data_IF_684980625136
#
_entry.id   IF_684980625136
#
_cell.length_a   1.000
_cell.length_b   1.000
_cell.length_c   1.000
_cell.angle_alpha   90.00
_cell.angle_beta   90.00
_cell.angle_gamma   90.00
#
_symmetry.space_group_name_H-M   'P 1'
#
loop_
_entity.id
_entity.type
_entity.pdbx_description
1 polymer ?
#
# COMPACT_ATOMS: atom_id res chain seq x y z
N UNK A 1 9.74 -2.25 14.31
CA UNK A 1 9.63 -1.74 12.71
C UNK A 1 9.09 -3.55 12.25
N UNK A 2 8.16 -3.19 11.86
CA UNK A 2 6.90 -3.86 10.70
C UNK A 2 7.41 -4.14 9.60
N UNK A 3 6.70 -5.07 8.62
CA UNK A 3 6.70 -5.24 7.65
C UNK A 3 5.53 -5.23 6.98
N UNK A 4 5.11 -4.86 5.69
CA UNK A 4 3.60 -4.48 5.21
C UNK A 4 3.71 -4.94 3.68
N UNK A 5 2.95 -5.58 3.12
CA UNK A 5 2.96 -6.30 1.80
C UNK A 5 1.39 -5.10 1.43
N UNK A 6 1.44 -4.55 0.47
CA UNK A 6 0.32 -4.00 0.27
C UNK A 6 0.15 -3.72 -1.56
N UNK A 7 -0.68 -4.06 -2.29
CA UNK A 7 -1.40 -3.95 -3.60
C UNK A 7 -2.08 -3.28 -4.35
N UNK A 8 -0.71 -2.98 -4.87
CA UNK A 8 -0.87 -1.47 -6.21
C UNK A 8 -1.01 -2.54 -7.31
N UNK A 9 -1.69 -3.58 -7.45
CA UNK A 9 -2.33 -4.16 -8.57
C UNK A 9 -2.88 -3.07 -10.07
N UNK A 10 -3.94 -2.03 -9.50
CA UNK A 10 -4.67 -1.41 -10.41
C UNK A 10 -3.43 -0.23 -10.77
N UNK A 11 -2.41 -0.57 -10.74
CA UNK A 11 -1.05 0.76 -10.78
C UNK A 11 -1.36 1.64 -10.67
N UNK A 12 -2.08 2.09 -9.28
CA UNK A 12 -2.91 3.72 -8.82
C UNK A 12 -1.20 4.50 -8.60
N UNK A 13 -1.40 5.53 -9.32
CA UNK A 13 -0.10 7.15 -9.31
C UNK A 13 -0.16 7.72 -8.22
N UNK A 14 -0.21 7.39 -7.00
CA UNK A 14 0.08 7.31 -5.88
C UNK A 14 1.09 8.92 -5.41
N UNK A 15 2.32 8.53 -6.59
CA UNK A 15 3.02 10.21 -6.75
C UNK A 15 2.74 11.20 -7.51
N UNK A 16 1.86 10.63 -8.04
CA UNK A 16 0.95 12.10 -8.96
C UNK A 16 0.00 12.71 -8.47
N UNK A 17 -0.72 11.51 -7.51
CA UNK A 17 -1.80 12.35 -6.79
C UNK A 17 -1.90 12.61 -5.78
N UNK A 18 -0.85 12.43 -4.81
CA UNK A 18 -0.32 13.46 -3.97
C UNK A 18 0.91 14.08 -3.99
N UNK A 19 1.21 14.54 -5.13
CA UNK A 19 2.54 15.27 -4.97
C UNK A 19 2.54 16.18 -4.10
N UNK A 20 1.49 17.15 -4.19
CA UNK A 20 1.63 18.41 -3.36
C UNK A 20 1.36 18.22 -1.69
N UNK A 21 1.20 16.96 -1.73
CA UNK A 21 1.48 17.15 0.01
C UNK A 21 2.55 16.66 0.40
N UNK A 22 4.05 15.98 -0.52
CA UNK A 22 4.86 15.73 -1.14
C UNK A 22 5.70 14.51 -1.52
N UNK A 23 7.09 14.57 -1.94
CA UNK A 23 6.98 13.37 -2.51
C UNK A 23 7.38 11.94 -1.98
N UNK A 24 7.45 11.04 -2.96
CA UNK A 24 7.79 9.37 -2.37
C UNK A 24 6.30 9.30 -1.94
N UNK A 25 4.77 9.42 -2.14
CA UNK A 25 3.81 8.63 -2.20
C UNK A 25 3.87 7.25 -2.39
N UNK A 26 3.80 6.40 -1.64
CA UNK A 26 3.69 4.60 -2.02
C UNK A 26 2.47 4.09 -2.22
N UNK A 27 1.35 3.99 -1.39
CA UNK A 27 0.42 3.38 -1.01
C UNK A 27 -0.81 4.52 -0.14
N UNK A 28 -2.03 4.39 -0.41
CA UNK A 28 -3.07 5.17 0.36
C UNK A 28 -4.48 3.91 0.67
N UNK A 29 -5.14 4.19 1.80
CA UNK A 29 -6.03 3.41 1.91
C UNK A 29 -7.26 4.03 2.62
N UNK A 30 -8.54 3.74 2.65
CA UNK A 30 -9.54 4.01 3.32
C UNK A 30 -10.17 2.90 4.47
N UNK A 31 -10.85 3.39 5.45
CA UNK A 31 -11.47 2.21 6.47
C UNK A 31 -12.40 1.14 5.69
N UNK A 32 -13.51 1.65 4.72
CA UNK A 32 -14.05 1.03 3.79
C UNK A 32 -13.24 -0.69 2.92
N UNK A 33 -12.04 -0.16 3.20
CA UNK A 33 -11.14 -1.54 2.25
C UNK A 33 -10.54 -2.33 2.89
N UNK A 34 -10.58 -3.74 2.45
CA UNK A 34 -9.92 -4.70 3.30
C UNK A 34 -8.48 -4.44 3.37
N UNK A 35 -7.67 -4.95 4.50
CA UNK A 35 -6.39 -4.90 5.03
C UNK A 35 -5.84 -3.19 6.13
N UNK A 36 -7.52 -2.61 6.28
CA UNK A 36 -7.24 -1.20 6.68
C UNK A 36 -6.72 -1.38 8.10
N UNK A 37 -7.31 -2.45 9.33
CA UNK A 37 -6.95 -2.90 10.21
C UNK A 37 -5.69 -2.73 10.67
N UNK A 38 -4.67 -3.61 9.63
CA UNK A 38 -3.38 -3.55 9.36
C UNK A 38 -2.76 -2.28 8.78
N UNK A 39 -3.06 -1.96 7.82
CA UNK A 39 -2.63 -0.73 7.28
C UNK A 39 -2.31 0.88 8.24
N UNK A 40 -3.88 0.50 9.09
CA UNK A 40 -3.65 1.60 9.79
C UNK A 40 -3.04 1.67 11.44
N UNK A 41 -2.25 0.66 11.67
CA UNK A 41 -1.28 0.65 12.08
C UNK A 41 0.39 1.31 11.25
N UNK A 42 0.26 1.22 10.41
CA UNK A 42 2.07 1.43 9.66
C UNK A 42 2.37 2.88 10.56
N UNK A 43 3.49 3.01 11.30
CA UNK A 43 4.50 4.40 11.47
C UNK A 43 5.37 4.46 10.28
N UNK A 44 6.23 5.35 10.71
CA UNK A 44 7.80 5.98 10.39
C UNK A 44 8.24 4.86 10.68
N UNK A 45 9.10 4.33 10.30
CA UNK A 45 10.69 3.98 9.87
C UNK A 45 10.11 2.28 9.60
N UNK A 46 8.39 1.80 9.36
CA UNK A 46 8.20 0.83 8.87
C UNK A 46 8.68 0.09 7.33
N UNK A 47 8.82 -0.78 7.44
CA UNK A 47 9.01 -1.56 5.84
C UNK A 47 7.47 -1.73 4.83
N UNK A 48 7.50 -1.04 3.89
CA UNK A 48 6.48 -1.24 2.55
C UNK A 48 6.90 -2.06 1.62
N UNK A 49 6.22 -3.36 0.88
CA UNK A 49 6.87 -3.78 -0.16
C UNK A 49 5.63 -3.68 -1.18
N UNK A 50 5.97 -3.39 -2.26
CA UNK A 50 4.58 -2.93 -2.81
C UNK A 50 4.20 -4.31 -4.30
N UNK A 51 3.01 -4.73 -4.31
CA UNK A 51 2.75 -5.55 -5.37
C UNK A 51 2.44 -4.68 -6.39
N UNK A 52 2.93 -4.71 -7.67
CA UNK A 52 2.70 -4.07 -8.46
C UNK A 52 1.35 -4.94 -9.39
N UNK A 53 1.00 -4.21 -10.99
CA UNK A 53 0.37 -4.73 -11.81
C UNK A 53 0.57 -6.10 -12.43
N UNK A 54 1.64 -6.42 -12.77
CA UNK A 54 2.68 -7.27 -13.24
C UNK A 54 2.72 -8.57 -12.00
N UNK A 55 2.19 -8.88 -10.78
CA UNK A 55 1.97 -9.40 -9.77
C UNK A 55 3.75 -9.77 -9.07
N UNK A 56 4.30 -8.63 -9.17
CA UNK A 56 5.61 -8.28 -8.95
C UNK A 56 5.91 -7.54 -7.55
N UNK A 57 6.56 -7.69 -6.54
CA UNK A 57 6.89 -7.30 -5.28
C UNK A 57 8.21 -6.73 -6.54
N UNK A 58 8.13 -5.41 -6.61
CA UNK A 58 9.84 -4.81 -7.11
C UNK A 58 10.55 -3.89 -6.39
N UNK A 59 10.33 -3.23 -5.32
CA UNK A 59 10.59 -2.06 -4.63
C UNK A 59 10.36 -2.46 -2.77
N UNK A 60 11.29 -2.51 -2.10
CA UNK A 60 11.13 -2.05 -0.53
C UNK A 60 11.38 -0.88 -0.62
N UNK A 61 10.25 -0.38 0.30
CA UNK A 61 10.35 1.17 0.58
C UNK A 61 10.15 1.25 2.31
N UNK A 62 11.15 2.44 2.93
CA UNK A 62 10.71 2.52 4.33
C UNK A 62 10.01 3.72 4.44
N UNK A 63 9.03 3.74 5.65
CA UNK A 63 8.34 5.10 5.83
C UNK A 63 8.66 5.99 6.20
N UNK A 64 8.60 7.42 5.68
CA UNK A 64 9.59 8.17 5.80
C UNK A 64 7.97 9.52 6.70
N UNK A 65 6.96 9.37 6.14
CA UNK A 65 6.09 9.65 6.33
C UNK A 65 5.00 9.34 6.64
N UNK A 66 3.63 9.76 7.36
CA UNK A 66 2.16 8.94 7.39
C UNK A 66 1.68 10.24 7.47
N UNK A 67 0.48 10.69 6.77
CA UNK A 67 -0.89 11.17 6.54
C UNK A 67 -2.32 10.92 6.82
N UNK A 68 -3.01 11.19 7.68
CA UNK A 68 -4.10 10.87 7.83
C UNK A 68 -5.54 11.57 7.47
N UNK A 69 -6.71 11.12 7.01
CA UNK A 69 -7.61 12.52 6.87
C UNK A 69 -7.47 12.68 5.90
N UNK A 70 -7.02 12.52 5.00
CA UNK A 70 -6.74 13.11 3.43
C UNK A 70 -8.52 13.22 2.43
N UNK A 71 -8.65 13.84 2.21
CA UNK A 71 -9.99 14.24 1.66
C UNK A 71 -9.72 14.54 -0.68
N UNK A 72 -10.07 12.95 -0.93
CA UNK A 72 -9.57 12.86 -2.24
C UNK A 72 -10.95 13.17 -3.29
N UNK A 73 -11.01 13.18 -4.23
CA UNK A 73 -11.92 13.90 -5.29
C UNK A 73 -12.51 12.99 -5.86
N UNK A 74 -13.70 12.29 -5.55
CA UNK A 74 -14.54 11.09 -5.60
C UNK A 74 -15.13 11.14 -6.37
N UNK A 75 -15.39 12.51 -7.45
CA UNK A 75 -15.77 12.50 -8.79
C UNK A 75 -15.60 11.56 -9.92
N UNK A 76 -14.16 10.84 -9.51
CA UNK A 76 -14.29 10.06 -10.84
C UNK A 76 -13.91 8.32 -9.50
N UNK A 77 -14.10 7.57 -10.09
CA UNK A 77 -13.84 6.13 -9.75
C UNK A 77 -12.77 5.81 -8.77
N UNK A 78 -11.36 6.52 -9.58
CA UNK A 78 -10.18 5.94 -9.18
C UNK A 78 -9.84 7.00 -7.90
N UNK A 79 -10.91 8.30 -7.33
CA UNK A 79 -10.28 8.83 -6.59
C UNK A 79 -8.75 9.59 -6.32
N UNK A 80 -8.58 10.55 -8.76
CA UNK A 80 -7.26 10.98 -8.45
C UNK A 80 -6.56 11.65 -8.27
N UNK A 81 -7.33 12.45 -7.35
CA UNK A 81 -6.81 13.90 -6.84
C UNK A 81 -7.20 14.41 -6.03
N UNK A 82 -6.14 15.01 -4.85
CA UNK A 82 -6.30 15.43 -3.67
C UNK A 82 -7.22 16.57 -3.48
N UNK A 83 -8.44 16.67 -2.63
CA UNK A 83 -8.77 18.10 -2.59
C UNK A 83 -8.74 19.23 -1.25
N UNK A 84 -8.07 18.64 -0.18
CA UNK A 84 -7.65 18.89 0.88
C UNK A 84 -6.87 17.86 1.48
N UNK A 85 -5.96 18.56 2.21
CA UNK A 85 -4.92 17.52 3.50
C UNK A 85 -5.50 16.99 5.00
N UNK A 86 -7.08 17.60 4.87
CA UNK A 86 -7.67 17.15 5.79
C UNK A 86 -9.36 16.85 5.67
N UNK A 87 -10.06 16.80 6.35
CA UNK A 87 -11.29 16.62 6.47
C UNK A 87 -12.42 15.03 5.82
N UNK A 88 -10.82 14.35 5.04
CA UNK A 88 -11.22 13.24 4.34
C UNK A 88 -10.82 12.14 5.38
N UNK A 89 -11.60 10.74 5.11
CA UNK A 89 -10.93 9.62 5.67
C UNK A 89 -9.57 8.93 5.21
N UNK A 90 -8.97 9.07 4.13
CA UNK A 90 -7.61 7.97 3.80
C UNK A 90 -6.75 8.69 4.24
N UNK A 91 -5.93 7.61 4.87
CA UNK A 91 -4.61 7.33 5.10
C UNK A 91 -3.30 6.92 3.73
N UNK A 92 -2.28 7.85 3.86
CA UNK A 92 -1.34 7.80 2.61
C UNK A 92 -0.17 7.60 3.51
N UNK A 93 0.83 6.76 3.02
CA UNK A 93 1.88 6.57 2.94
C UNK A 93 3.25 6.78 1.98
N UNK A 94 4.32 7.38 3.51
CA UNK A 94 4.74 8.15 2.24
C UNK A 94 6.46 7.47 2.46
N UNK A 95 7.32 7.03 1.48
CA UNK A 95 8.77 6.78 1.99
C UNK A 95 10.32 6.57 0.56
N UNK A 96 10.87 6.05 0.93
CA UNK A 96 12.05 6.18 0.40
C UNK A 96 12.51 4.84 0.08
N UNK A 97 12.94 4.18 -1.38
CA UNK A 97 13.42 2.99 -1.70
C UNK A 97 14.30 2.66 -1.13
N UNK A 98 14.94 1.52 -0.39
CA UNK A 98 15.96 1.31 0.04
C UNK A 98 16.93 0.32 -0.63
N UNK A 99 16.01 -0.97 -1.13
CA UNK A 99 16.63 -2.03 -2.24
C UNK A 99 15.51 -2.61 -3.17
N UNK A 100 15.71 -3.04 -4.66
CA UNK A 100 15.37 -4.30 -5.26
C UNK A 100 14.94 -5.19 -4.82
N UNK A 101 14.08 -5.72 -4.98
CA UNK A 101 13.33 -7.21 -4.67
C UNK A 101 13.14 -8.33 -5.45
N UNK A 102 12.78 -7.39 -6.65
CA UNK A 102 12.42 -8.12 -8.34
C UNK A 102 11.78 -9.46 -8.06
N UNK A 103 10.57 -10.00 -7.29
CA UNK A 103 10.44 -11.02 -7.11
C UNK A 103 8.52 -10.87 -7.24
N UNK A 104 8.21 -12.32 -7.95
CA UNK A 104 6.73 -13.01 -8.22
C UNK A 104 6.21 -12.91 -6.35
N UNK A 105 5.06 -12.34 -6.55
CA UNK A 105 3.64 -12.13 -5.38
C UNK A 105 4.22 -13.44 -4.83
N UNK A 106 3.66 -14.32 -5.51
CA UNK A 106 3.30 -15.90 -4.77
C UNK A 106 4.29 -16.22 -4.06
N UNK A 107 5.64 -16.26 -4.51
CA UNK A 107 7.01 -16.74 -4.31
C UNK A 107 7.82 -15.82 -3.05
N UNK A 108 7.40 -14.27 -3.22
CA UNK A 108 7.43 -13.42 -1.83
C UNK A 108 6.31 -13.52 -0.68
N UNK A 109 5.29 -13.92 -0.75
CA UNK A 109 4.42 -14.49 0.25
C UNK A 109 5.32 -16.01 0.72
N UNK A 110 4.87 -16.51 0.03
CA UNK A 110 6.05 -18.22 0.50
C UNK A 110 6.81 -17.81 1.31
N UNK A 111 8.07 -16.92 0.68
CA UNK A 111 9.48 -17.14 1.79
C UNK A 111 9.62 -15.97 2.95
N UNK A 112 8.86 -15.32 2.91
CA UNK A 112 8.27 -14.01 4.12
C UNK A 112 7.20 -14.55 4.70
N UNK A 113 6.75 -15.56 5.27
CA UNK A 113 5.48 -16.39 5.50
C UNK A 113 4.43 -14.91 5.86
N UNK A 114 4.21 -14.74 4.41
CA UNK A 114 3.17 -14.06 4.55
C UNK A 114 1.75 -14.12 4.67
N UNK A 115 0.87 -13.29 5.81
CA UNK A 115 -0.49 -14.39 6.14
C UNK A 115 -1.60 -13.48 5.98
N UNK A 116 -2.86 -13.57 5.78
CA UNK A 116 -4.07 -12.67 5.56
C UNK A 116 -4.87 -13.59 5.25
N UNK A 117 -6.37 -13.18 5.87
CA UNK A 117 -7.81 -14.07 4.98
C UNK A 117 -7.55 -13.79 3.70
N UNK A 118 -6.88 -12.72 3.06
CA UNK A 118 -6.95 -12.84 1.48
C UNK A 118 -5.90 -13.14 0.77
N UNK A 119 -5.61 -14.14 1.48
CA UNK A 119 -4.39 -14.49 0.69
C UNK A 119 -4.55 -16.33 0.62
N UNK A 120 -4.64 -17.04 -0.29
CA UNK A 120 -5.24 -18.48 -0.09
C UNK A 120 -3.72 -19.23 0.62
N UNK A 121 -4.23 -20.04 1.52
CA UNK A 121 -3.01 -20.72 2.20
C UNK A 121 -1.93 -21.54 1.42
N UNK A 122 -2.45 -22.53 0.46
CA UNK A 122 -1.81 -23.51 -0.42
C UNK A 122 -1.05 -22.76 -1.65
N UNK A 123 -1.75 -21.89 -1.98
CA UNK A 123 -1.38 -21.25 -3.25
C UNK A 123 -0.67 -20.31 -2.77
N UNK A 124 -0.88 -19.46 -2.02
CA UNK A 124 -0.12 -18.31 -2.04
C UNK A 124 -0.48 -16.84 -3.08
N UNK A 125 -1.88 -17.47 -3.31
CA UNK A 125 -2.52 -16.06 -4.53
C UNK A 125 -3.61 -15.54 -3.91
N UNK A 126 -3.36 -14.15 -4.33
CA UNK A 126 -4.33 -13.20 -3.96
C UNK A 126 -5.69 -13.16 -3.63
N UNK A 127 -6.59 -12.93 -2.98
CA UNK A 127 -7.86 -13.03 -3.44
C UNK A 127 -8.28 -11.58 -3.32
N UNK A 128 -9.49 -12.06 -4.05
CA UNK A 128 -9.99 -10.43 -4.53
C UNK A 128 -10.24 -9.84 -2.97
N UNK A 129 -10.25 -8.25 -3.28
CA UNK A 129 -9.72 -7.39 -2.53
C UNK A 129 -8.87 -7.03 -1.39
N UNK A 130 -7.73 -7.69 -1.22
CA UNK A 130 -6.70 -8.07 -0.71
C UNK A 130 -5.72 -6.47 -1.61
N UNK A 131 -5.51 -5.68 0.10
CA UNK A 131 -5.18 -4.33 0.03
C UNK A 131 -3.64 -4.38 0.86
N UNK A 132 -3.53 -4.96 2.12
CA UNK A 132 -2.50 -4.71 2.68
C UNK A 132 -2.69 -6.34 3.92
N UNK A 133 -1.56 -6.57 3.94
CA UNK A 133 -1.02 -7.55 5.23
C UNK A 133 0.68 -7.40 5.81
N UNK A 134 0.01 -6.95 7.26
CA UNK A 134 1.66 -7.17 8.07
C UNK A 134 1.98 -8.36 8.37
N UNK A 135 3.29 -8.34 8.09
CA UNK A 135 4.31 -9.38 8.59
C UNK A 135 5.53 -9.27 9.48
#
# INVERSE_FOLDING_TARGET
MQNFLVSNIADRRHKAIYKDLGEGAIFDLSPSQHGWNEFSSVVVNDSIYVINKNLNVVLHYKVTKVMDGIKLDESTELADKVLSPKGGDVRVVFGLPVNRVDMKYPTFVRKNGVRSTKINPDTSQMLQGFNCAKF
#
